data_IF_094066734817
#
_entry.id   IF_094066734817
#
_cell.length_a   1.000
_cell.length_b   1.000
_cell.length_c   1.000
_cell.angle_alpha   90.00
_cell.angle_beta   90.00
_cell.angle_gamma   90.00
#
_symmetry.space_group_name_H-M   'P 1'
#
loop_
_entity.id
_entity.type
_entity.pdbx_description
1 polymer ?
#
# COMPACT_ATOMS: atom_id res chain seq x y z
N UNK A 1 22.93 21.19 19.61
CA UNK A 1 21.93 20.90 18.87
C UNK A 1 21.68 20.22 17.60
N UNK A 2 22.03 19.45 17.50
CA UNK A 2 22.08 19.15 15.41
C UNK A 2 21.18 17.97 14.95
N UNK A 3 20.63 18.21 14.48
CA UNK A 3 19.71 17.97 13.12
C UNK A 3 20.39 17.57 12.11
N UNK A 4 20.98 16.28 11.93
CA UNK A 4 21.79 15.64 11.03
C UNK A 4 20.89 15.62 9.41
N UNK A 5 20.70 15.69 8.44
CA UNK A 5 20.24 15.42 7.82
C UNK A 5 21.29 14.74 6.45
N UNK A 6 20.97 13.55 6.36
CA UNK A 6 21.58 12.90 5.70
C UNK A 6 21.20 12.68 4.16
N UNK A 7 21.02 13.02 3.34
CA UNK A 7 20.85 12.98 1.59
C UNK A 7 21.40 11.56 0.89
N UNK A 8 21.21 10.60 0.39
CA UNK A 8 21.84 9.99 -0.48
C UNK A 8 21.75 9.69 -1.84
N UNK A 9 21.78 10.48 -2.89
CA UNK A 9 22.19 9.80 -4.27
C UNK A 9 23.15 9.09 -4.70
N UNK A 10 22.55 7.83 -5.37
CA UNK A 10 23.34 6.67 -6.61
C UNK A 10 24.70 5.76 -5.87
N UNK A 11 24.72 4.91 -5.50
CA UNK A 11 25.76 4.27 -5.96
C UNK A 11 25.31 2.64 -5.67
N UNK A 12 25.78 2.00 -7.03
CA UNK A 12 25.52 0.53 -7.34
C UNK A 12 25.53 -0.38 -5.48
N UNK A 13 24.49 -0.62 -5.00
CA UNK A 13 24.60 -1.82 -4.32
C UNK A 13 23.32 -3.51 -4.17
N UNK A 14 23.71 -4.29 -4.78
CA UNK A 14 22.78 -5.57 -4.52
C UNK A 14 22.40 -5.64 -3.14
N UNK A 15 21.08 -4.70 -2.94
CA UNK A 15 19.79 -4.46 -2.10
C UNK A 15 19.26 -5.78 -2.39
N UNK A 16 18.88 -6.75 -1.98
CA UNK A 16 18.06 -7.50 -2.06
C UNK A 16 16.91 -7.34 -1.10
N UNK A 17 16.00 -6.72 -2.12
CA UNK A 17 14.94 -5.74 -1.47
C UNK A 17 13.72 -7.22 -1.12
N UNK A 18 13.92 -7.69 0.22
CA UNK A 18 12.66 -8.77 0.19
C UNK A 18 11.49 -7.92 0.77
N UNK A 19 10.74 -8.01 0.17
CA UNK A 19 9.04 -7.79 -0.38
C UNK A 19 8.67 -8.50 1.14
N UNK A 20 8.61 -7.90 2.71
CA UNK A 20 7.98 -8.66 3.84
C UNK A 20 6.63 -7.65 3.61
N UNK A 21 5.58 -8.75 3.80
CA UNK A 21 4.22 -8.99 4.16
C UNK A 21 3.78 -8.57 5.70
N UNK A 22 3.60 -7.92 6.73
CA UNK A 22 3.21 -8.50 8.01
C UNK A 22 2.10 -8.31 8.09
N UNK A 23 1.12 -9.30 8.91
CA UNK A 23 -0.39 -8.96 9.56
C UNK A 23 -0.35 -8.94 10.74
N UNK A 24 -1.53 -8.18 11.58
CA UNK A 24 -1.11 -8.49 13.20
C UNK A 24 -2.90 -8.47 12.67
N UNK A 25 -3.37 -9.22 13.18
CA UNK A 25 -5.20 -9.93 14.16
C UNK A 25 -5.13 -10.17 15.09
N UNK A 26 -6.81 -10.16 15.75
CA UNK A 26 -6.94 -10.68 16.99
C UNK A 26 -7.45 -11.94 16.76
N UNK A 27 -7.62 -13.01 15.59
CA UNK A 27 -8.02 -14.17 15.03
C UNK A 27 -8.03 -14.18 13.73
N UNK A 28 -8.08 -15.17 12.97
CA UNK A 28 -7.60 -16.02 12.14
C UNK A 28 -7.71 -14.91 11.13
N UNK A 29 -6.62 -14.73 9.58
CA UNK A 29 -6.87 -14.12 8.55
C UNK A 29 -6.13 -15.56 7.60
N UNK A 30 -6.28 -14.74 6.46
CA UNK A 30 -5.33 -15.44 5.18
C UNK A 30 -4.36 -13.69 4.66
N UNK A 31 -3.58 -13.87 4.19
CA UNK A 31 -2.91 -13.01 4.06
C UNK A 31 -1.90 -13.36 2.38
N UNK A 32 -2.51 -13.14 1.59
CA UNK A 32 -2.27 -13.95 0.54
C UNK A 32 -1.31 -12.64 -0.47
N UNK A 33 -0.06 -12.78 -0.91
CA UNK A 33 0.72 -11.73 -2.25
C UNK A 33 0.61 -12.43 -3.57
N UNK A 34 0.42 -11.89 -4.55
CA UNK A 34 -0.06 -12.19 -5.92
C UNK A 34 1.32 -11.64 -6.60
N UNK A 35 1.71 -12.63 -7.68
CA UNK A 35 2.00 -11.32 -9.27
C UNK A 35 1.91 -12.59 -10.32
N UNK A 36 0.81 -11.89 -11.10
CA UNK A 36 0.37 -12.68 -11.95
C UNK A 36 -0.81 -13.86 -11.45
N UNK A 37 -0.36 -14.96 -12.03
CA UNK A 37 -0.83 -15.60 -11.50
C UNK A 37 0.07 -17.22 -10.23
N UNK A 38 0.91 -15.97 -10.07
CA UNK A 38 1.88 -17.05 -9.11
C UNK A 38 1.49 -16.50 -7.50
N UNK A 39 1.15 -17.20 -6.37
CA UNK A 39 0.41 -17.27 -5.11
C UNK A 39 1.56 -17.33 -4.43
N UNK A 40 2.24 -16.66 -3.54
CA UNK A 40 2.95 -16.75 -2.22
C UNK A 40 2.16 -17.17 -1.01
N UNK A 41 2.64 -17.94 0.34
CA UNK A 41 1.52 -18.22 1.11
C UNK A 41 2.31 -17.72 2.47
N UNK A 42 1.78 -17.55 3.07
CA UNK A 42 2.61 -17.10 4.55
C UNK A 42 3.64 -18.27 4.83
N UNK A 43 4.23 -18.23 5.65
CA UNK A 43 5.22 -18.86 6.78
C UNK A 43 4.34 -18.98 7.62
N UNK A 44 4.19 -20.19 8.18
CA UNK A 44 3.54 -21.40 9.19
C UNK A 44 5.39 -21.49 10.06
N UNK A 45 4.75 -20.93 11.37
CA UNK A 45 5.78 -21.29 12.34
C UNK A 45 4.94 -22.60 13.04
N UNK A 46 5.48 -24.14 13.49
CA UNK A 46 4.95 -24.23 14.16
C UNK A 46 5.38 -24.29 15.76
N UNK A 47 4.25 -23.69 16.54
CA UNK A 47 4.53 -22.93 18.03
C UNK A 47 4.78 -24.24 18.89
N UNK A 48 4.20 -25.53 18.48
CA UNK A 48 4.12 -26.85 19.24
C UNK A 48 3.00 -26.11 20.83
N UNK A 49 1.83 -25.89 21.07
CA UNK A 49 0.92 -25.70 22.18
C UNK A 49 0.91 -26.24 23.03
N UNK A 50 1.38 -27.53 22.79
CA UNK A 50 0.43 -28.75 23.38
C UNK A 50 1.79 -29.19 23.77
N UNK A 51 2.61 -30.03 23.37
CA UNK A 51 3.93 -30.63 23.20
C UNK A 51 4.88 -29.52 23.76
N UNK A 52 4.69 -28.32 23.79
CA UNK A 52 6.05 -27.42 24.37
C UNK A 52 7.55 -27.86 23.85
N UNK A 53 7.71 -28.65 22.51
CA UNK A 53 8.93 -29.46 22.65
C UNK A 53 9.76 -28.36 21.63
N UNK A 54 11.18 -28.16 22.15
CA UNK A 54 12.51 -27.11 21.48
C UNK A 54 12.64 -27.74 20.29
N UNK A 55 12.39 -28.99 19.74
CA UNK A 55 12.72 -29.62 18.93
C UNK A 55 11.62 -29.45 17.38
N UNK A 56 9.96 -29.24 18.17
CA UNK A 56 9.32 -28.79 17.21
C UNK A 56 9.25 -27.13 17.03
N UNK A 57 9.66 -26.33 18.02
CA UNK A 57 9.61 -24.79 17.85
C UNK A 57 10.82 -24.40 17.84
N UNK A 58 12.04 -24.64 17.22
CA UNK A 58 12.83 -24.70 16.28
C UNK A 58 13.39 -25.32 14.73
N UNK A 59 12.23 -25.98 15.15
CA UNK A 59 12.12 -26.12 13.04
C UNK A 59 12.05 -24.52 12.40
N UNK A 60 12.31 -24.90 11.41
CA UNK A 60 12.32 -23.90 10.19
C UNK A 60 10.75 -23.90 9.77
N UNK A 61 10.60 -22.68 9.67
CA UNK A 61 9.16 -22.11 9.23
C UNK A 61 8.87 -22.37 7.57
N UNK A 62 7.28 -23.38 7.58
CA UNK A 62 7.15 -23.31 5.92
C UNK A 62 6.25 -22.84 5.32
N UNK A 63 6.20 -23.12 4.08
CA UNK A 63 4.71 -22.12 3.07
C UNK A 63 3.67 -22.95 3.76
N UNK A 64 2.76 -21.68 3.84
CA UNK A 64 1.48 -22.90 3.78
C UNK A 64 0.33 -21.82 4.76
N UNK A 65 -1.01 -22.11 4.75
CA UNK A 65 -2.03 -21.65 5.46
C UNK A 65 -1.67 -21.61 6.70
N UNK A 66 -1.79 -20.37 7.13
CA UNK A 66 -2.17 -20.45 8.92
C UNK A 66 -3.09 -20.48 9.38
N UNK A 67 -3.36 -21.46 10.57
CA UNK A 67 -4.77 -20.90 11.36
C UNK A 67 -4.42 -20.97 12.51
N UNK A 68 -3.36 -20.32 13.27
CA UNK A 68 -3.05 -20.61 14.70
C UNK A 68 -2.69 -19.51 15.05
N UNK A 69 -1.63 -19.05 14.13
CA UNK A 69 -1.39 -17.43 15.08
C UNK A 69 -2.10 -15.96 14.35
N UNK A 70 -2.14 -15.78 15.05
CA UNK A 70 -2.67 -14.14 14.69
C UNK A 70 -1.71 -13.15 14.26
N UNK A 71 -0.26 -13.09 13.43
CA UNK A 71 0.33 -13.07 12.64
C UNK A 71 0.44 -13.52 11.51
N UNK A 72 0.91 -13.22 10.55
CA UNK A 72 1.07 -13.65 9.05
C UNK A 72 2.00 -12.71 8.35
N UNK A 73 3.31 -13.72 8.06
CA UNK A 73 4.38 -13.08 7.52
C UNK A 73 4.20 -13.43 5.89
N UNK A 74 4.00 -13.06 5.13
CA UNK A 74 4.76 -13.47 3.59
C UNK A 74 6.33 -12.57 3.36
N UNK A 75 6.96 -13.49 2.62
CA UNK A 75 8.33 -12.62 2.66
C UNK A 75 8.68 -13.21 0.97
N UNK A 76 9.40 -12.18 0.09
CA UNK A 76 9.83 -13.02 -0.91
C UNK A 76 11.41 -12.65 -0.92
N UNK A 77 12.47 -13.69 -0.69
CA UNK A 77 13.84 -13.02 -1.18
C UNK A 77 14.06 -12.37 -2.19
N UNK A 78 13.98 -13.18 -3.58
CA UNK A 78 14.45 -12.32 -4.66
C UNK A 78 12.78 -12.38 -5.17
N UNK A 79 12.45 -10.94 -4.92
CA UNK A 79 10.68 -10.60 -5.84
C UNK A 79 11.21 -10.04 -7.56
N UNK A 80 10.45 -10.53 -8.63
CA UNK A 80 10.42 -9.96 -9.51
C UNK A 80 9.81 -8.73 -9.98
N UNK A 81 10.37 -7.48 -10.41
CA UNK A 81 9.58 -6.74 -10.80
C UNK A 81 8.28 -7.12 -11.33
N UNK A 82 7.49 -5.96 -10.79
CA UNK A 82 6.07 -5.86 -11.06
C UNK A 82 5.48 -5.57 -9.99
N UNK A 83 3.63 -5.27 -10.28
CA UNK A 83 2.77 -4.95 -9.32
C UNK A 83 2.38 -6.55 -8.68
N UNK A 84 2.39 -6.15 -7.14
CA UNK A 84 1.97 -7.36 -6.62
C UNK A 84 0.23 -7.33 -6.23
N UNK A 85 -0.38 -7.83 -6.04
CA UNK A 85 -1.94 -7.83 -5.49
C UNK A 85 -1.80 -8.49 -4.32
N UNK A 86 -2.03 -8.06 -3.01
CA UNK A 86 -2.07 -8.26 -1.67
C UNK A 86 -3.91 -8.18 -1.25
N UNK A 87 -3.99 -9.71 -1.22
CA UNK A 87 -5.36 -10.53 -0.93
C UNK A 87 -5.61 -10.69 0.40
N UNK A 88 -6.37 -10.21 1.65
CA UNK A 88 -6.31 -9.98 2.77
C UNK A 88 -7.90 -10.86 2.70
N UNK A 89 -7.89 -12.59 3.33
CA UNK A 89 -9.54 -12.51 3.41
C UNK A 89 -9.64 -13.25 5.01
N UNK A 90 -10.74 -12.79 5.33
CA UNK A 90 -10.95 -13.37 6.54
C UNK A 90 -11.30 -14.96 6.32
N UNK A 91 -11.00 -15.53 7.36
CA UNK A 91 -10.69 -17.17 6.77
C UNK A 91 -11.72 -17.76 7.36
N UNK A 92 -12.94 -17.19 8.30
CA UNK A 92 -13.75 -18.02 8.94
C UNK A 92 -13.90 -17.99 10.26
N UNK A 93 -15.08 -18.29 11.10
CA UNK A 93 -14.58 -18.58 12.65
C UNK A 93 -13.59 -19.74 13.09
N UNK A 94 -12.78 -19.90 14.42
CA UNK A 94 -12.66 -21.13 14.95
C UNK A 94 -13.69 -22.19 15.12
N UNK A 95 -13.86 -23.43 14.72
CA UNK A 95 -14.59 -24.54 15.24
C UNK A 95 -14.67 -24.08 16.68
N UNK A 96 -16.11 -24.29 16.84
CA UNK A 96 -16.76 -24.06 18.69
C UNK A 96 -16.52 -22.38 18.76
N UNK A 97 -16.18 -21.00 18.22
CA UNK A 97 -16.50 -20.43 18.59
C UNK A 97 -17.71 -19.24 17.47
N UNK A 98 -18.50 -18.69 18.25
CA UNK A 98 -19.26 -17.51 17.53
C UNK A 98 -19.35 -17.09 16.01
N UNK A 99 -19.62 -16.81 15.30
CA UNK A 99 -19.78 -16.60 14.13
C UNK A 99 -18.92 -15.26 13.92
N UNK A 100 -17.66 -15.32 13.12
CA UNK A 100 -16.54 -14.05 13.39
C UNK A 100 -17.33 -13.09 12.76
N UNK A 101 -17.33 -11.99 13.44
CA UNK A 101 -17.53 -10.70 13.33
C UNK A 101 -16.73 -10.00 12.31
N UNK A 102 -17.20 -8.47 11.99
CA UNK A 102 -15.99 -7.67 11.47
C UNK A 102 -14.79 -7.31 12.30
N UNK A 103 -13.34 -7.67 11.83
CA UNK A 103 -12.46 -7.28 12.37
C UNK A 103 -11.33 -6.85 11.73
N UNK A 104 -10.72 -5.72 12.19
CA UNK A 104 -10.08 -5.13 12.14
C UNK A 104 -8.42 -5.78 11.99
N UNK A 105 -7.85 -5.24 11.20
CA UNK A 105 -6.53 -5.34 10.92
C UNK A 105 -5.07 -4.44 10.72
N UNK A 106 -3.95 -4.84 10.90
CA UNK A 106 -3.33 -4.02 10.46
C UNK A 106 -2.00 -5.05 9.45
N UNK A 107 -1.71 -3.98 8.61
CA UNK A 107 -0.84 -4.27 7.55
C UNK A 107 0.75 -3.81 7.84
N UNK A 108 1.66 -4.21 7.33
CA UNK A 108 2.80 -3.82 7.11
C UNK A 108 3.67 -4.21 5.83
N UNK A 109 4.19 -3.25 5.14
CA UNK A 109 4.82 -3.67 4.14
C UNK A 109 6.35 -2.98 3.85
N UNK A 110 7.63 -4.00 3.38
CA UNK A 110 8.36 -3.41 3.18
C UNK A 110 8.94 -3.48 1.80
N UNK A 111 10.21 -3.21 1.67
CA UNK A 111 10.42 -3.30 0.10
C UNK A 111 9.56 -3.41 -1.05
N UNK A 112 8.85 -2.84 -0.78
CA UNK A 112 7.90 -1.68 -1.79
C UNK A 112 8.21 -0.08 -2.34
N UNK A 113 8.11 0.02 -3.45
CA UNK A 113 8.60 1.84 -4.06
C UNK A 113 6.49 1.79 -4.51
N UNK A 114 6.23 2.85 -3.59
CA UNK A 114 4.84 3.70 -4.15
C UNK A 114 5.26 4.12 -5.29
N UNK A 115 4.17 3.94 -6.15
CA UNK A 115 4.05 4.29 -7.54
C UNK A 115 3.91 6.55 -7.56
N UNK A 116 4.53 7.05 -7.53
CA UNK A 116 4.03 8.42 -7.89
C UNK A 116 2.75 8.77 -8.14
N UNK A 117 1.83 9.49 -7.94
CA UNK A 117 1.09 10.17 -9.23
C UNK A 117 1.24 10.71 -10.19
N UNK A 118 1.24 10.51 -11.50
CA UNK A 118 0.97 10.95 -12.93
C UNK A 118 -0.17 11.63 -12.97
N UNK A 119 0.16 13.25 -13.04
CA UNK A 119 -1.12 13.71 -14.09
C UNK A 119 -1.18 13.05 -15.73
N UNK A 120 -2.04 12.86 -16.14
CA UNK A 120 -2.32 12.41 -17.49
C UNK A 120 -2.49 13.29 -18.43
N UNK A 121 -3.55 13.66 -17.97
CA UNK A 121 -4.04 15.29 -18.98
C UNK A 121 -5.09 15.89 -17.88
N UNK A 122 -5.19 17.33 -18.51
CA UNK A 122 -5.92 18.47 -18.05
C UNK A 122 -6.52 19.12 -18.83
N UNK A 123 -7.92 18.63 -18.76
CA UNK A 123 -8.59 19.40 -19.63
C UNK A 123 -9.11 20.72 -18.82
N UNK A 124 -9.78 21.75 -19.62
CA UNK A 124 -10.55 22.92 -18.88
C UNK A 124 -12.01 23.06 -19.51
N UNK A 125 -12.57 23.50 -18.58
CA UNK A 125 -13.75 24.33 -19.12
C UNK A 125 -13.86 25.82 -19.77
N UNK A 126 -14.55 25.95 -20.95
CA UNK A 126 -14.98 27.07 -21.59
C UNK A 126 -15.17 28.11 -20.68
N UNK A 127 -15.56 28.44 -19.13
CA UNK A 127 -15.72 28.68 -18.09
C UNK A 127 -14.20 29.24 -17.11
N UNK A 128 -13.46 28.80 -17.30
CA UNK A 128 -12.31 28.62 -17.01
C UNK A 128 -11.76 28.83 -15.22
N UNK A 129 -12.98 27.99 -14.50
CA UNK A 129 -12.39 27.26 -13.11
C UNK A 129 -12.97 26.45 -12.90
N UNK A 130 -13.19 25.20 -13.72
CA UNK A 130 -13.11 24.06 -13.40
C UNK A 130 -12.35 23.50 -14.84
N UNK A 131 -11.39 22.21 -14.21
CA UNK A 131 -10.92 21.35 -14.54
C UNK A 131 -11.10 19.93 -14.45
N UNK A 132 -11.25 19.03 -15.73
CA UNK A 132 -10.85 17.46 -15.84
C UNK A 132 -10.01 16.92 -15.91
N UNK A 133 -9.31 16.39 -14.35
CA UNK A 133 -8.30 15.78 -13.81
C UNK A 133 -7.69 14.63 -14.33
N UNK A 134 -7.73 13.96 -14.89
CA UNK A 134 -7.06 12.41 -15.21
C UNK A 134 -5.40 12.12 -14.81
N UNK A 135 -5.43 10.95 -13.87
CA UNK A 135 -4.27 10.75 -13.50
C UNK A 135 -4.05 9.28 -13.30
N UNK A 136 -2.96 9.06 -13.31
CA UNK A 136 -2.40 7.09 -12.77
C UNK A 136 -1.87 7.53 -11.75
N UNK A 137 -2.44 6.24 -10.65
CA UNK A 137 -2.06 5.83 -9.37
C UNK A 137 -2.18 4.90 -8.93
N UNK A 138 -1.42 4.82 -7.71
CA UNK A 138 -1.72 3.62 -6.92
C UNK A 138 -3.22 3.45 -6.50
N UNK A 139 -3.91 2.20 -6.56
CA UNK A 139 -5.29 2.51 -6.13
C UNK A 139 -5.43 1.93 -4.48
N UNK A 140 -6.58 2.73 -3.79
CA UNK A 140 -6.99 2.85 -2.54
C UNK A 140 -5.87 3.76 -1.73
N UNK A 141 -5.13 4.94 -2.94
CA UNK A 141 -4.10 5.68 -2.23
C UNK A 141 -5.05 7.22 -2.02
N UNK A 142 -4.77 7.82 -1.15
CA UNK A 142 -5.61 9.46 -1.32
C UNK A 142 -4.77 10.48 -1.51
N UNK A 143 -5.17 11.48 -2.39
CA UNK A 143 -4.25 12.21 -2.89
C UNK A 143 -5.11 13.80 -2.36
N UNK A 144 -4.70 14.70 -1.84
CA UNK A 144 -4.55 16.45 -2.26
C UNK A 144 -4.32 16.91 -3.77
N UNK A 145 -5.18 17.21 -4.15
CA UNK A 145 -5.32 18.39 -5.44
C UNK A 145 -4.68 19.91 -5.17
N UNK A 146 -3.41 20.04 -5.41
CA UNK A 146 -3.33 21.98 -5.25
C UNK A 146 -3.41 22.21 -6.80
N UNK A 147 -3.17 23.62 -6.73
CA UNK A 147 -3.26 24.39 -7.85
C UNK A 147 -2.08 25.53 -7.53
N UNK A 148 -1.65 26.22 -8.72
CA UNK A 148 -0.25 27.44 -8.19
C UNK A 148 -0.28 28.09 -9.45
N UNK A 149 -0.27 29.60 -8.88
CA UNK A 149 -0.48 30.64 -9.97
C UNK A 149 1.13 30.60 -10.46
N UNK A 150 2.25 30.10 -9.46
CA UNK A 150 3.43 30.87 -9.53
C UNK A 150 4.51 29.69 -9.10
N UNK A 151 4.27 28.01 -9.11
CA UNK A 151 5.15 26.58 -8.55
C UNK A 151 5.43 26.87 -7.34
N UNK A 152 5.16 28.25 -6.33
CA UNK A 152 5.78 28.94 -5.26
C UNK A 152 4.69 28.62 -4.00
N UNK A 153 3.39 29.57 -4.38
CA UNK A 153 2.02 29.08 -3.73
C UNK A 153 1.75 28.40 -3.96
N UNK A 154 0.45 27.08 -2.90
CA UNK A 154 -0.14 26.22 -3.76
C UNK A 154 -1.05 26.08 -2.82
N UNK A 155 -2.20 26.44 -3.19
CA UNK A 155 -3.50 26.38 -2.54
C UNK A 155 -4.36 24.84 -2.80
N UNK A 156 -4.85 24.23 -1.43
CA UNK A 156 -5.47 23.00 -2.04
C UNK A 156 -7.06 23.44 -2.45
N UNK A 157 -7.49 22.28 -3.46
CA UNK A 157 -8.30 22.40 -4.49
C UNK A 157 -9.52 21.16 -4.24
N UNK A 158 -8.83 20.21 -3.61
CA UNK A 158 -10.22 18.96 -3.09
C UNK A 158 -8.72 17.69 -2.38
N UNK A 159 -9.50 16.76 -2.46
CA UNK A 159 -9.03 15.50 -1.76
C UNK A 159 -9.85 14.55 -3.12
N UNK A 160 -8.96 13.49 -2.96
CA UNK A 160 -9.22 12.02 -4.77
C UNK A 160 -8.67 11.21 -3.87
N UNK A 161 -9.59 9.86 -3.64
CA UNK A 161 -9.03 8.51 -2.93
C UNK A 161 -9.20 8.13 -4.41
N UNK A 162 -8.15 7.52 -5.12
CA UNK A 162 -8.05 6.43 -6.06
C UNK A 162 -8.16 4.87 -6.46
N UNK A 163 -9.52 5.05 -6.80
CA UNK A 163 -10.46 3.83 -7.10
C UNK A 163 -10.11 2.46 -8.04
N UNK A 164 -9.42 3.66 -9.31
CA UNK A 164 -8.72 2.67 -10.64
C UNK A 164 -6.97 3.03 -10.72
N UNK A 165 -6.42 1.97 -11.54
CA UNK A 165 -5.25 2.80 -11.64
C UNK A 165 -5.00 4.04 -12.14
N UNK A 166 -6.37 4.69 -13.19
CA UNK A 166 -6.57 5.65 -13.91
C UNK A 166 -7.82 6.12 -13.51
N UNK A 167 -7.73 7.23 -12.86
CA UNK A 167 -8.93 7.62 -12.29
C UNK A 167 -9.16 9.38 -13.10
N UNK A 168 -10.47 9.80 -13.05
CA UNK A 168 -10.73 11.37 -13.60
C UNK A 168 -11.53 11.71 -12.37
N UNK A 169 -11.38 13.49 -12.20
CA UNK A 169 -11.88 14.30 -10.89
C UNK A 169 -11.95 15.49 -11.55
N UNK A 170 -13.24 15.61 -11.16
CA UNK A 170 -13.72 17.31 -11.70
C UNK A 170 -12.98 18.32 -10.43
N UNK A 171 -11.99 19.09 -10.53
CA UNK A 171 -11.61 20.11 -9.51
C UNK A 171 -11.79 21.15 -10.30
N UNK A 172 -12.30 22.04 -9.01
CA UNK A 172 -12.15 23.99 -9.29
C UNK A 172 -11.43 24.05 -8.78
N UNK A 173 -10.95 25.63 -9.45
CA UNK A 173 -9.70 26.69 -8.72
C UNK A 173 -10.40 27.73 -8.52
N UNK A 174 -10.74 28.78 -7.37
CA UNK A 174 -10.96 29.70 -6.66
C UNK A 174 -10.07 30.88 -7.67
N UNK A 175 -8.91 30.09 -7.99
CA UNK A 175 -8.08 31.30 -8.69
C UNK A 175 -8.56 31.49 -10.25
N UNK A 176 -8.62 32.42 -10.44
CA UNK A 176 -9.10 33.15 -11.98
C UNK A 176 -7.26 33.33 -13.11
N UNK A 177 -6.39 32.90 -12.68
CA UNK A 177 -5.34 32.99 -13.54
C UNK A 177 -5.08 32.35 -14.99
N UNK A 178 -4.78 33.41 -16.02
CA UNK A 178 -4.18 32.76 -17.05
C UNK A 178 -3.03 31.48 -17.14
N UNK A 179 -2.64 31.34 -16.04
CA UNK A 179 -1.77 30.42 -16.20
C UNK A 179 -1.89 29.94 -14.64
N UNK A 180 -2.32 28.45 -14.41
CA UNK A 180 -2.33 27.80 -13.11
C UNK A 180 -1.51 25.95 -13.07
N UNK A 181 -0.91 25.94 -12.45
CA UNK A 181 0.18 24.65 -12.13
C UNK A 181 -0.38 23.80 -11.59
N UNK A 182 -0.74 22.35 -11.74
CA UNK A 182 -1.17 21.50 -11.07
C UNK A 182 -0.67 20.64 -10.48
N UNK A 183 -0.77 20.24 -9.16
CA UNK A 183 0.31 19.07 -8.87
C UNK A 183 -0.45 18.02 -8.03
N UNK A 184 -0.06 16.79 -7.64
CA UNK A 184 -0.61 15.93 -6.28
C UNK A 184 0.06 15.82 -5.58
N UNK A 185 -0.52 16.01 -4.16
CA UNK A 185 0.34 15.27 -3.06
C UNK A 185 -0.22 13.98 -2.50
N UNK A 186 0.40 13.30 -1.89
CA UNK A 186 -0.26 11.96 -1.59
C UNK A 186 -0.13 12.38 0.04
N UNK A 187 -1.51 11.52 0.44
CA UNK A 187 -2.16 12.48 1.86
C UNK A 187 -1.53 10.99 2.57
N UNK A 188 -1.18 11.49 3.71
CA UNK A 188 -0.75 10.36 4.76
C UNK A 188 -2.06 10.47 5.39
#
# INVERSE_FOLDING_TARGET
MFVSIIIFSAFLSWIIHCAVLCFRARTRRRGVLCLGITTFLPWVLNPDLTGETNALRSAAAVRGLDNRNNVERVSIATPAAGRYRITLTHSGGLPDNPAPSNQMVSSVLSGVTAELPRIDSLAVSPTATEYLLTFTADPAAYFTIQSSPDLVNWSDNGSVLATNITNTVLVTSAVTNSKLFWRMRRGQ
#
